data_IF_762922244671
#
_entry.id   IF_762922244671
#
_cell.length_a   1.000
_cell.length_b   1.000
_cell.length_c   1.000
_cell.angle_alpha   90.00
_cell.angle_beta   90.00
_cell.angle_gamma   90.00
#
_symmetry.space_group_name_H-M   'P 1'
#
loop_
_entity.id
_entity.type
_entity.pdbx_description
1 polymer ?
#
# COMPACT_ATOMS: atom_id res chain seq x y z
N UNK A 1 13.34 -37.09 -2.06
CA UNK A 1 13.63 -36.29 -2.63
C UNK A 1 12.50 -35.36 -1.17
N UNK A 2 12.89 -34.96 -0.20
CA UNK A 2 12.00 -33.75 -0.35
C UNK A 2 12.22 -32.40 -0.77
N UNK A 3 11.01 -31.81 -1.19
CA UNK A 3 10.82 -30.65 -2.17
C UNK A 3 11.62 -29.29 -1.36
N UNK A 4 12.40 -28.70 -2.13
CA UNK A 4 12.49 -27.33 -1.61
C UNK A 4 13.23 -26.20 -2.83
N UNK A 5 12.05 -25.13 -2.14
CA UNK A 5 12.96 -23.49 -3.00
C UNK A 5 13.83 -23.33 -3.10
N UNK A 6 14.94 -22.94 -4.28
CA UNK A 6 15.77 -22.23 -4.35
C UNK A 6 16.08 -20.97 -3.71
N UNK A 7 17.03 -20.15 -3.72
CA UNK A 7 17.02 -19.06 -3.41
C UNK A 7 16.54 -17.76 -3.95
N UNK A 8 16.57 -17.63 -5.43
CA UNK A 8 16.21 -17.13 -5.94
C UNK A 8 14.42 -16.92 -6.33
N UNK A 9 13.84 -18.37 -6.56
CA UNK A 9 12.17 -18.12 -5.90
C UNK A 9 12.48 -17.74 -4.65
N UNK A 10 12.64 -18.45 -3.43
CA UNK A 10 11.89 -17.44 -1.96
C UNK A 10 12.42 -15.90 -2.38
N UNK A 11 13.43 -15.68 -3.21
CA UNK A 11 13.49 -13.85 -2.94
C UNK A 11 12.79 -13.46 -3.90
N UNK A 12 12.09 -13.89 -5.43
CA UNK A 12 11.12 -13.74 -5.81
C UNK A 12 9.98 -13.60 -5.19
N UNK A 13 9.51 -14.83 -4.83
CA UNK A 13 8.02 -14.94 -3.97
C UNK A 13 7.73 -13.91 -2.67
N UNK A 14 8.42 -13.54 -1.86
CA UNK A 14 8.70 -12.98 -1.08
C UNK A 14 8.67 -11.93 -1.56
N UNK A 15 9.67 -10.78 -2.82
CA UNK A 15 9.76 -9.59 -3.19
C UNK A 15 8.11 -9.25 -4.18
N UNK A 16 7.43 -10.37 -4.09
CA UNK A 16 6.01 -10.14 -4.88
C UNK A 16 5.29 -9.89 -3.78
N UNK A 17 5.29 -10.80 -2.36
CA UNK A 17 4.48 -10.86 -1.15
C UNK A 17 4.66 -9.03 -0.41
N UNK A 18 5.66 -8.71 -0.94
CA UNK A 18 5.93 -7.26 0.08
C UNK A 18 4.92 -6.12 -0.86
N UNK A 19 4.97 -6.61 -2.13
CA UNK A 19 3.76 -5.97 -3.20
C UNK A 19 2.60 -5.27 -2.66
N UNK A 20 2.20 -6.28 -1.54
CA UNK A 20 0.75 -6.14 -1.27
C UNK A 20 0.09 -4.95 -0.56
N UNK A 21 -0.89 -5.25 -0.49
CA UNK A 21 -1.50 -3.45 0.31
C UNK A 21 -1.53 -4.14 1.83
N UNK A 22 -1.66 -2.74 2.89
CA UNK A 22 -2.09 -3.03 3.90
C UNK A 22 -2.26 -1.61 4.87
N UNK A 23 -2.99 -1.41 5.69
CA UNK A 23 -3.13 0.02 6.92
C UNK A 23 -2.30 0.48 7.07
N UNK A 24 -1.97 1.54 6.76
CA UNK A 24 -0.65 2.46 6.76
C UNK A 24 -0.13 2.31 5.92
N UNK A 25 0.32 1.91 5.39
CA UNK A 25 1.58 0.73 5.02
C UNK A 25 2.64 -0.27 5.65
N UNK A 26 1.61 -0.42 6.57
CA UNK A 26 2.31 -0.99 7.68
C UNK A 26 3.42 -2.02 7.90
N UNK A 27 2.94 -2.90 6.80
CA UNK A 27 3.37 -4.22 6.25
C UNK A 27 3.02 -5.50 7.54
N UNK A 28 2.27 -5.59 8.51
CA UNK A 28 2.18 -6.53 9.44
C UNK A 28 2.68 -7.75 9.39
N UNK A 29 2.82 -8.30 8.64
CA UNK A 29 3.72 -9.55 8.52
C UNK A 29 4.86 -9.70 8.80
N UNK A 30 5.17 -11.27 9.43
CA UNK A 30 6.37 -11.75 9.64
C UNK A 30 6.81 -12.54 9.11
N UNK A 31 7.38 -13.25 8.15
CA UNK A 31 7.83 -14.18 7.02
C UNK A 31 9.04 -15.21 7.68
N UNK A 32 8.21 -16.24 7.60
CA UNK A 32 9.31 -17.57 8.00
C UNK A 32 9.57 -18.13 6.87
N UNK A 33 10.17 -19.07 6.40
CA UNK A 33 10.77 -19.76 5.10
C UNK A 33 11.45 -20.91 5.37
N UNK A 34 11.17 -22.12 5.06
CA UNK A 34 12.01 -23.45 5.49
C UNK A 34 11.81 -24.48 4.35
N UNK A 35 13.02 -24.87 3.97
CA UNK A 35 12.93 -25.51 3.05
C UNK A 35 11.73 -25.02 1.71
N UNK A 36 10.59 -25.98 1.76
CA UNK A 36 9.54 -26.17 1.04
C UNK A 36 8.24 -25.24 1.29
N UNK A 37 8.63 -24.43 2.56
CA UNK A 37 7.23 -23.85 3.02
C UNK A 37 8.03 -21.99 3.12
N UNK A 38 6.70 -21.46 3.02
CA UNK A 38 6.41 -20.15 3.61
C UNK A 38 5.32 -19.50 4.16
N UNK A 39 5.62 -19.46 5.25
CA UNK A 39 4.78 -19.14 6.28
C UNK A 39 4.78 -17.04 6.49
N UNK A 40 3.53 -17.02 7.22
CA UNK A 40 3.26 -15.55 7.24
C UNK A 40 2.22 -15.54 8.28
N UNK A 41 2.80 -14.69 9.54
CA UNK A 41 2.15 -14.80 10.56
C UNK A 41 2.04 -13.11 10.37
N UNK A 42 1.20 -12.79 11.60
CA UNK A 42 1.35 -11.19 11.98
C UNK A 42 1.98 -10.63 13.03
N UNK A 43 2.55 -9.41 13.02
CA UNK A 43 3.77 -8.77 13.73
C UNK A 43 2.30 -8.13 14.37
N UNK A 44 2.55 -8.49 16.04
CA UNK A 44 1.52 -6.86 16.56
C UNK A 44 2.22 -5.97 16.92
N UNK A 45 3.27 -6.02 16.68
CA UNK A 45 4.15 -4.86 16.91
C UNK A 45 4.47 -3.66 15.75
N UNK A 46 2.98 -3.88 14.81
CA UNK A 46 3.00 -3.10 13.41
C UNK A 46 1.75 -3.07 13.24
N UNK A 47 1.06 -3.32 14.19
CA UNK A 47 -0.51 -3.11 14.37
C UNK A 47 -0.58 -1.86 14.54
N UNK A 48 -1.70 -1.24 14.03
CA UNK A 48 -2.07 0.58 14.97
C UNK A 48 -3.58 0.48 15.38
N UNK A 49 -3.85 1.38 16.04
CA UNK A 49 -5.09 1.70 17.21
C UNK A 49 -6.26 1.30 16.28
N UNK A 50 -6.35 1.71 14.83
CA UNK A 50 -7.17 1.51 13.29
C UNK A 50 -7.71 0.10 13.94
N UNK A 51 -6.44 -0.78 13.73
CA UNK A 51 -6.89 -2.47 13.23
C UNK A 51 -7.52 -3.26 14.28
N UNK A 52 -8.76 -2.99 14.98
CA UNK A 52 -9.70 -3.23 15.46
C UNK A 52 -10.00 -4.55 15.30
N UNK A 53 -9.70 -5.52 16.15
CA UNK A 53 -10.02 -7.46 16.22
C UNK A 53 -8.38 -7.51 15.08
N UNK A 54 -7.56 -7.19 14.86
CA UNK A 54 -6.72 -7.71 14.00
C UNK A 54 -7.22 -7.91 12.35
N UNK A 55 -8.37 -7.26 12.01
CA UNK A 55 -8.92 -7.35 10.84
C UNK A 55 -7.92 -7.25 9.18
N UNK A 56 -7.62 -5.82 9.56
CA UNK A 56 -6.81 -5.28 8.44
C UNK A 56 -5.40 -5.58 8.27
N UNK A 57 -4.90 -6.49 9.34
CA UNK A 57 -3.59 -6.76 9.50
C UNK A 57 -4.00 -8.19 8.73
N UNK A 58 -4.81 -9.59 9.00
CA UNK A 58 -4.84 -10.61 8.34
C UNK A 58 -5.33 -10.61 6.88
N UNK A 59 -6.21 -9.27 6.64
CA UNK A 59 -6.66 -9.00 5.05
C UNK A 59 -5.16 -8.60 4.28
N UNK A 60 -4.19 -7.93 4.90
CA UNK A 60 -2.98 -7.45 4.74
C UNK A 60 -2.20 -8.92 3.81
N UNK A 61 -2.36 -9.95 4.78
CA UNK A 61 -1.62 -10.83 5.13
C UNK A 61 -2.29 -12.02 4.18
N UNK A 62 -3.18 -11.73 4.04
CA UNK A 62 -4.20 -12.24 2.62
C UNK A 62 -3.31 -12.44 1.14
N UNK A 63 -3.38 -11.08 1.48
CA UNK A 63 -3.20 -10.24 0.36
C UNK A 63 -1.50 -10.65 -0.04
N UNK A 64 -0.77 -10.49 0.54
CA UNK A 64 0.55 -10.78 0.85
C UNK A 64 0.56 -12.14 -0.12
N UNK A 65 -0.14 -13.30 0.68
CA UNK A 65 -0.50 -14.82 0.21
C UNK A 65 -0.84 -15.07 -1.12
N UNK A 66 -1.76 -14.08 -1.68
CA UNK A 66 -2.30 -14.02 -2.84
C UNK A 66 -1.16 -13.74 -4.00
N UNK A 67 -0.41 -12.66 -3.74
CA UNK A 67 1.18 -12.31 -4.60
C UNK A 67 1.76 -13.30 -4.80
N UNK A 68 2.06 -14.01 -3.38
CA UNK A 68 3.22 -15.58 -3.34
C UNK A 68 2.25 -16.14 -4.62
N UNK A 69 1.29 -16.43 -4.24
CA UNK A 69 0.39 -17.50 -4.87
C UNK A 69 0.51 -17.50 -6.33
N UNK A 70 0.25 -15.88 -7.16
CA UNK A 70 0.51 -15.30 -8.38
C UNK A 70 1.96 -15.53 -8.99
N UNK A 71 2.77 -15.36 -8.32
CA UNK A 71 4.35 -15.57 -9.05
C UNK A 71 4.63 -16.93 -8.48
N UNK A 72 4.10 -17.87 -8.08
CA UNK A 72 4.32 -18.90 -7.78
C UNK A 72 4.09 -19.57 -9.12
N UNK A 73 2.71 -19.22 -9.44
CA UNK A 73 1.80 -19.88 -10.64
C UNK A 73 2.72 -19.17 -12.05
N UNK A 74 3.21 -18.38 -12.37
CA UNK A 74 4.09 -17.50 -13.02
C UNK A 74 5.43 -18.75 -13.22
N UNK A 75 5.88 -18.94 -11.84
CA UNK A 75 7.03 -19.59 -12.27
C UNK A 75 6.88 -20.98 -12.01
N UNK A 76 5.78 -21.29 -12.46
CA UNK A 76 5.30 -22.87 -12.56
C UNK A 76 5.89 -23.86 -11.57
N UNK A 77 5.78 -23.15 -10.12
CA UNK A 77 5.44 -23.79 -9.06
C UNK A 77 4.15 -24.15 -8.07
N UNK A 78 4.38 -25.47 -7.99
CA UNK A 78 2.80 -26.39 -7.17
C UNK A 78 2.89 -25.91 -5.75
N UNK A 79 1.68 -26.24 -5.17
CA UNK A 79 1.16 -25.33 -3.97
C UNK A 79 0.48 -25.33 -3.49
N UNK A 80 0.42 -25.34 -2.31
CA UNK A 80 -1.29 -25.77 -1.02
C UNK A 80 -0.76 -24.55 -0.11
N UNK A 81 -2.11 -24.21 0.03
CA UNK A 81 -2.64 -22.66 0.62
C UNK A 81 -3.04 -23.30 2.31
N UNK A 82 -2.91 -23.11 3.20
CA UNK A 82 -3.40 -23.63 4.38
C UNK A 82 -3.28 -22.37 5.31
N UNK A 83 -4.35 -22.01 6.06
CA UNK A 83 -4.73 -20.99 7.55
C UNK A 83 -5.27 -21.97 8.48
N UNK A 84 -4.20 -21.57 9.59
CA UNK A 84 -4.22 -22.28 11.07
C UNK A 84 -3.45 -21.53 12.08
N UNK A 85 -4.24 -21.60 12.87
CA UNK A 85 -3.53 -20.76 14.25
C UNK A 85 -3.47 -19.08 14.14
N UNK A 86 -3.85 -18.44 13.15
CA UNK A 86 -4.07 -17.28 12.20
C UNK A 86 -2.66 -16.80 11.73
N UNK A 87 -1.91 -18.48 11.48
CA UNK A 87 -0.82 -17.95 9.99
C UNK A 87 -1.16 -18.77 8.90
N UNK A 88 -1.09 -17.94 8.04
CA UNK A 88 -1.07 -18.30 6.41
C UNK A 88 0.49 -19.41 6.16
N UNK A 89 -0.30 -20.54 6.00
CA UNK A 89 0.95 -21.66 5.28
C UNK A 89 1.08 -21.60 3.85
N UNK A 90 1.75 -21.87 2.93
CA UNK A 90 2.30 -21.89 1.63
C UNK A 90 3.05 -23.10 1.13
N UNK A 91 2.99 -23.86 1.53
CA UNK A 91 3.34 -25.37 0.95
C UNK A 91 3.65 -25.68 -0.05
N UNK A 92 5.11 -25.18 -0.88
CA UNK A 92 5.14 -25.96 -2.31
C UNK A 92 5.81 -27.32 -2.57
N UNK A 93 5.12 -28.04 -3.16
CA UNK A 93 5.15 -29.67 -3.71
C UNK A 93 5.48 -29.87 -5.10
N UNK A 94 6.26 -29.03 -6.06
CA UNK A 94 6.57 -29.70 -7.06
C UNK A 94 6.93 -28.14 -8.04
N UNK A 95 7.93 -28.45 -8.86
CA UNK A 95 7.66 -27.69 -10.58
C UNK A 95 7.27 -28.62 -11.59
N UNK A 96 7.13 -27.61 -12.23
CA UNK A 96 6.39 -27.54 -13.40
C UNK A 96 6.96 -26.44 -14.73
N UNK A 97 6.66 -26.30 -15.64
CA UNK A 97 7.24 -25.31 -16.57
C UNK A 97 5.99 -24.39 -16.81
N UNK A 98 7.00 -22.97 -16.50
CA UNK A 98 5.87 -21.78 -16.21
C UNK A 98 5.18 -21.24 -17.45
N UNK A 99 3.97 -21.32 -16.63
CA UNK A 99 2.77 -20.59 -17.52
C UNK A 99 2.70 -18.97 -17.18
N UNK A 100 2.39 -17.96 -18.54
CA UNK A 100 1.57 -17.26 -18.29
C UNK A 100 0.83 -16.98 -17.40
N UNK A 101 1.05 -15.68 -16.25
CA UNK A 101 0.21 -15.59 -14.92
C UNK A 101 -0.25 -14.16 -15.41
N UNK A 102 -1.59 -14.22 -16.30
CA UNK A 102 -1.55 -12.42 -16.64
C UNK A 102 -1.41 -11.16 -15.35
N UNK A 103 -1.90 -11.80 -13.96
CA UNK A 103 -1.79 -10.93 -12.85
C UNK A 103 -0.41 -10.59 -12.59
N UNK A 104 0.18 -11.24 -12.47
CA UNK A 104 2.18 -11.21 -12.31
C UNK A 104 2.78 -10.13 -12.80
N UNK A 105 2.30 -9.56 -14.02
CA UNK A 105 2.73 -8.00 -14.36
C UNK A 105 2.29 -7.03 -13.44
N UNK A 106 0.93 -7.33 -13.19
CA UNK A 106 -0.11 -6.12 -12.38
C UNK A 106 0.22 -5.91 -11.34
N UNK A 107 1.37 -7.04 -10.60
CA UNK A 107 1.57 -6.79 -8.90
C UNK A 107 2.61 -5.77 -8.50
N UNK A 108 3.35 -5.38 -9.99
CA UNK A 108 4.13 -4.02 -9.80
C UNK A 108 3.54 -3.16 -10.08
N UNK A 109 2.47 -2.99 -10.79
CA UNK A 109 1.65 -1.37 -11.89
C UNK A 109 0.80 -0.92 -10.49
N UNK A 110 0.13 -1.72 -9.69
CA UNK A 110 -0.83 -1.85 -9.11
C UNK A 110 -0.11 -0.57 -7.75
N UNK A 111 -1.28 0.84 -7.95
CA UNK A 111 -0.89 1.57 -6.43
C UNK A 111 -2.31 1.71 -6.16
N UNK A 112 -2.33 2.55 -4.49
CA UNK A 112 -3.10 2.93 -4.17
C UNK A 112 -3.32 4.54 -4.73
N UNK A 113 -4.19 5.10 -5.45
CA UNK A 113 -4.28 6.52 -6.15
C UNK A 113 -5.38 7.14 -4.81
N UNK A 114 -5.00 8.21 -4.41
CA UNK A 114 -5.61 9.38 -3.81
C UNK A 114 -5.93 10.24 -4.81
N UNK A 115 -5.79 10.63 -5.74
CA UNK A 115 -6.22 11.85 -6.96
C UNK A 115 -7.55 11.88 -6.34
N UNK A 116 -7.92 13.30 -6.83
CA UNK A 116 -9.34 13.37 -6.96
C UNK A 116 -10.00 12.95 -8.64
N UNK A 117 -11.37 11.86 -8.17
CA UNK A 117 -11.61 11.48 -9.31
C UNK A 117 -12.92 12.42 -10.31
N UNK A 118 -13.17 12.06 -11.16
CA UNK A 118 -14.29 12.67 -11.70
C UNK A 118 -15.67 12.69 -11.11
N UNK A 119 -15.60 11.58 -10.43
CA UNK A 119 -16.75 10.71 -10.12
C UNK A 119 -17.85 10.06 -10.53
N UNK A 120 -17.46 10.15 -11.76
CA UNK A 120 -18.65 9.13 -13.07
C UNK A 120 -18.79 8.16 -12.28
N UNK A 121 -20.13 7.23 -12.53
CA UNK A 121 -20.72 6.12 -11.97
C UNK A 121 -19.41 5.00 -13.10
N UNK A 122 -19.71 3.87 -12.37
CA UNK A 122 -19.21 2.79 -13.64
C UNK A 122 -20.47 2.51 -13.99
N UNK A 123 -20.21 1.46 -15.39
CA UNK A 123 -21.17 1.13 -15.91
C UNK A 123 -21.29 -0.19 -15.10
N UNK A 124 -22.93 -0.93 -14.71
CA UNK A 124 -23.19 -1.82 -14.41
C UNK A 124 -22.72 -3.03 -14.72
N UNK A 125 -22.19 -3.06 -16.54
CA UNK A 125 -21.42 -4.43 -17.18
C UNK A 125 -19.87 -4.10 -15.96
N UNK A 126 -19.46 -2.95 -16.02
CA UNK A 126 -18.26 -2.84 -15.25
C UNK A 126 -18.36 -3.30 -13.87
N UNK A 127 -19.37 -3.22 -13.39
CA UNK A 127 -19.67 -4.16 -11.47
C UNK A 127 -19.62 -4.81 -11.87
N UNK A 128 -20.69 -6.23 -12.52
CA UNK A 128 -21.00 -6.91 -12.92
C UNK A 128 -19.90 -8.38 -13.22
N UNK A 129 -18.73 -7.86 -13.75
CA UNK A 129 -17.26 -8.71 -13.94
C UNK A 129 -16.57 -8.22 -12.90
N UNK A 130 -16.71 -7.58 -12.03
CA UNK A 130 -15.69 -7.40 -10.58
C UNK A 130 -16.74 -8.02 -9.76
N UNK A 131 -17.60 -7.86 -9.44
CA UNK A 131 -18.71 -9.27 -8.28
C UNK A 131 -17.90 -10.33 -8.75
N UNK A 132 -18.43 -10.77 -10.11
CA UNK A 132 -18.10 -12.12 -10.46
C UNK A 132 -16.64 -12.93 -10.83
N UNK A 133 -15.79 -11.36 -9.94
CA UNK A 133 -14.35 -12.02 -9.51
C UNK A 133 -14.17 -12.47 -8.53
N UNK A 134 -15.18 -11.84 -7.13
CA UNK A 134 -15.00 -12.06 -5.88
C UNK A 134 -15.55 -13.79 -5.30
N UNK A 135 -14.86 -14.17 -4.44
CA UNK A 135 -15.05 -15.61 -4.09
C UNK A 135 -16.20 -15.46 -3.59
N UNK A 136 -17.47 -16.60 -3.51
CA UNK A 136 -18.57 -16.55 -2.78
C UNK A 136 -18.88 -16.59 -1.37
N UNK A 137 -17.88 -16.54 -0.74
CA UNK A 137 -17.74 -16.17 0.69
C UNK A 137 -17.57 -14.14 0.63
N UNK A 138 -17.06 -14.09 -0.26
CA UNK A 138 -17.48 -12.36 -0.27
C UNK A 138 -18.24 -11.90 -1.20
N UNK A 139 -19.21 -10.71 -1.10
CA UNK A 139 -20.28 -10.10 -0.89
C UNK A 139 -19.78 -8.18 -1.36
N UNK A 140 -19.60 -8.30 -2.58
CA UNK A 140 -19.63 -6.78 -3.44
C UNK A 140 -20.68 -6.05 -3.72
N UNK A 141 -20.78 -4.88 -2.89
CA UNK A 141 -21.89 -4.05 -3.07
C UNK A 141 -20.87 -2.66 -3.88
N UNK A 142 -21.77 -2.08 -4.92
CA UNK A 142 -21.25 -0.94 -5.49
C UNK A 142 -22.48 0.09 -5.09
N UNK A 143 -22.25 1.48 -4.40
CA UNK A 143 -22.76 2.18 -4.05
C UNK A 143 -22.33 3.53 -5.39
N UNK A 144 -23.87 3.72 -5.85
CA UNK A 144 -23.96 5.51 -7.16
C UNK A 144 -24.80 6.32 -5.94
N UNK A 145 -25.62 6.26 -5.07
CA UNK A 145 -26.48 7.36 -4.88
C UNK A 145 -26.47 7.68 -3.56
N UNK A 146 -25.63 6.86 -2.63
CA UNK A 146 -25.68 7.56 -1.21
C UNK A 146 -24.20 8.20 -0.45
N UNK A 147 -23.74 9.13 -1.88
CA UNK A 147 -22.24 9.44 -1.58
C UNK A 147 -22.52 10.31 -0.40
N UNK A 148 -23.39 11.16 -0.21
CA UNK A 148 -23.20 12.18 0.72
C UNK A 148 -23.40 11.89 2.44
N UNK A 149 -24.11 10.51 2.19
CA UNK A 149 -23.83 9.87 3.36
C UNK A 149 -22.84 8.86 4.37
N UNK A 150 -22.38 8.80 2.94
CA UNK A 150 -20.89 7.59 3.09
C UNK A 150 -19.98 9.03 3.78
N UNK A 151 -20.01 10.01 2.82
CA UNK A 151 -18.90 11.20 3.31
C UNK A 151 -18.93 11.96 4.80
N UNK A 152 -20.67 11.49 5.05
CA UNK A 152 -20.97 12.30 6.52
C UNK A 152 -20.22 11.32 7.48
N UNK A 153 -20.33 9.98 7.26
CA UNK A 153 -19.98 8.94 7.88
C UNK A 153 -18.57 8.78 7.93
N UNK A 154 -17.73 9.08 7.20
CA UNK A 154 -16.19 9.59 7.06
C UNK A 154 -15.68 10.26 7.73
N UNK A 155 -16.14 11.72 7.48
CA UNK A 155 -16.11 12.36 7.84
C UNK A 155 -15.80 12.77 9.12
N UNK A 156 -17.28 12.44 10.09
CA UNK A 156 -16.97 11.62 11.03
C UNK A 156 -16.27 10.74 12.25
N UNK A 157 -15.41 9.64 11.20
CA UNK A 157 -14.54 8.86 11.28
C UNK A 157 -13.12 9.71 11.68
N UNK A 158 -12.95 10.33 10.27
CA UNK A 158 -12.10 11.40 10.74
C UNK A 158 -11.76 12.31 11.44
N UNK A 159 -12.73 12.83 11.99
CA UNK A 159 -12.85 14.18 13.51
C UNK A 159 -12.76 13.30 14.65
N UNK A 160 -12.87 12.31 14.66
CA UNK A 160 -12.77 11.27 16.05
C UNK A 160 -10.80 10.79 15.42
N UNK A 161 -10.53 10.43 14.35
CA UNK A 161 -9.25 10.24 14.24
C UNK A 161 -8.13 11.33 14.52
N UNK A 162 -8.46 12.50 14.29
CA UNK A 162 -7.99 13.79 14.38
C UNK A 162 -7.72 14.33 15.58
N UNK A 163 -8.82 13.72 16.65
CA UNK A 163 -9.12 14.42 18.33
C UNK A 163 -8.63 13.17 19.18
N UNK A 164 -8.79 12.13 18.76
CA UNK A 164 -8.19 11.02 19.23
C UNK A 164 -6.80 11.20 19.79
N UNK A 165 -6.05 10.79 20.77
CA UNK A 165 -4.26 11.31 20.93
C UNK A 165 -3.67 10.42 20.38
N UNK A 166 -3.74 8.92 20.74
CA UNK A 166 -3.45 7.61 19.90
C UNK A 166 -3.64 7.38 18.58
N UNK A 167 -4.38 7.87 17.95
CA UNK A 167 -5.06 7.71 17.20
C UNK A 167 -4.24 8.44 15.88
N UNK A 168 -4.48 9.63 16.67
CA UNK A 168 -3.47 10.92 15.73
C UNK A 168 -2.35 11.00 15.71
N UNK A 169 -1.22 10.12 16.86
CA UNK A 169 -0.08 10.18 16.77
C UNK A 169 0.39 8.52 16.33
N UNK A 170 -0.56 8.06 15.82
CA UNK A 170 -0.30 6.88 14.95
C UNK A 170 -0.48 7.31 13.68
N UNK A 171 -1.30 8.13 13.52
CA UNK A 171 -1.40 8.34 11.81
C UNK A 171 -0.22 9.55 11.17
N UNK A 172 0.15 10.01 12.18
CA UNK A 172 1.37 10.85 12.13
C UNK A 172 2.50 10.00 11.70
N UNK A 173 3.15 9.07 12.52
CA UNK A 173 3.82 8.03 12.53
C UNK A 173 3.82 7.27 11.41
N UNK A 174 2.71 6.57 10.81
CA UNK A 174 2.52 6.17 9.11
C UNK A 174 2.90 7.62 7.93
N UNK A 175 2.79 8.26 8.37
CA UNK A 175 3.75 9.57 7.25
C UNK A 175 5.50 9.55 7.03
N UNK A 176 5.55 9.52 5.86
CA UNK A 176 7.00 9.75 5.79
C UNK A 176 6.87 10.84 4.59
N UNK A 177 7.57 11.94 5.94
CA UNK A 177 7.76 13.28 5.54
C UNK A 177 8.68 13.39 4.10
N UNK A 178 9.63 12.84 4.05
CA UNK A 178 10.73 12.71 2.97
C UNK A 178 10.86 11.24 2.24
N UNK A 179 11.39 11.48 0.93
CA UNK A 179 11.67 10.35 0.25
C UNK A 179 12.77 9.63 0.61
N UNK A 180 13.65 10.51 1.46
CA UNK A 180 14.60 9.66 2.32
C UNK A 180 14.32 8.58 3.65
N UNK A 181 13.22 9.09 4.08
CA UNK A 181 12.29 8.16 5.30
C UNK A 181 11.99 7.26 4.90
N UNK A 182 11.15 7.50 3.48
CA UNK A 182 10.27 6.49 2.80
C UNK A 182 11.04 5.24 2.17
N UNK A 183 12.60 5.59 1.63
CA UNK A 183 13.45 4.55 1.10
C UNK A 183 14.24 3.48 2.66
N UNK A 184 14.22 4.65 3.40
CA UNK A 184 15.46 4.02 4.77
C UNK A 184 14.20 3.18 5.75
N UNK A 185 13.11 3.37 5.96
CA UNK A 185 11.97 2.90 6.52
C UNK A 185 11.24 1.77 5.77
N UNK A 186 11.20 1.79 4.15
CA UNK A 186 10.37 0.64 3.34
C UNK A 186 8.93 0.49 3.87
N UNK A 187 8.92 1.65 4.57
CA UNK A 187 7.10 1.06 5.38
C UNK A 187 6.96 2.81 5.33
N UNK A 188 5.02 2.98 5.65
CA UNK A 188 4.59 3.98 6.10
C UNK A 188 4.06 4.82 4.48
N UNK A 189 3.52 6.26 4.69
CA UNK A 189 2.93 6.55 3.12
C UNK A 189 3.64 7.74 3.20
N UNK A 190 4.13 8.10 2.06
CA UNK A 190 4.88 9.21 1.82
C UNK A 190 4.16 10.28 1.28
N UNK A 191 4.09 11.07 2.12
CA UNK A 191 3.17 12.62 1.84
C UNK A 191 3.23 13.00 0.42
N UNK A 192 3.55 12.66 -0.39
CA UNK A 192 3.33 12.99 -2.03
C UNK A 192 2.18 12.50 -2.14
N UNK A 193 2.18 10.83 -1.69
CA UNK A 193 1.39 9.97 -2.03
C UNK A 193 0.05 10.22 -1.61
N UNK A 194 -0.39 11.21 -0.45
CA UNK A 194 -1.61 11.18 -0.27
C UNK A 194 -2.70 12.09 -0.66
N UNK A 195 -2.06 12.49 -2.00
CA UNK A 195 -3.11 13.01 -2.63
C UNK A 195 -3.52 15.11 -1.99
N UNK A 196 -2.53 15.19 -0.95
CA UNK A 196 -2.77 16.52 -0.77
C UNK A 196 -2.46 17.88 -1.98
N UNK A 197 -3.48 18.74 -1.70
CA UNK A 197 -3.20 19.86 -2.13
C UNK A 197 -1.49 21.15 -2.09
N UNK A 198 -0.66 21.02 -2.76
CA UNK A 198 0.52 21.45 -2.57
C UNK A 198 0.80 22.88 -1.74
N UNK A 199 -0.19 23.37 -1.11
CA UNK A 199 -0.43 24.47 -0.20
C UNK A 199 -0.27 23.39 1.29
N UNK A 200 -1.53 22.64 1.49
CA UNK A 200 -1.48 22.10 3.19
C UNK A 200 -0.28 20.90 2.81
N UNK A 201 0.35 20.23 2.21
CA UNK A 201 1.57 19.38 3.13
C UNK A 201 2.43 20.30 3.22
N UNK A 202 2.86 21.22 2.67
CA UNK A 202 4.01 22.47 3.60
C UNK A 202 3.31 23.02 5.13
N UNK A 203 1.71 22.83 5.39
CA UNK A 203 1.62 23.01 6.67
C UNK A 203 1.95 21.96 7.26
N UNK A 204 1.46 20.71 7.04
CA UNK A 204 1.93 19.30 8.10
C UNK A 204 3.46 19.13 7.40
N UNK A 205 4.13 19.48 7.07
CA UNK A 205 5.33 19.19 6.93
C UNK A 205 5.96 20.20 8.19
N UNK A 206 5.35 21.46 8.63
CA UNK A 206 5.79 22.21 9.81
C UNK A 206 4.83 21.88 10.98
N UNK A 207 3.81 21.16 11.08
CA UNK A 207 3.59 20.75 12.36
C UNK A 207 4.57 19.33 12.49
N UNK A 208 5.09 18.60 11.74
CA UNK A 208 6.01 17.64 11.86
C UNK A 208 6.99 18.25 12.86
N UNK A 209 7.76 19.19 12.35
CA UNK A 209 8.89 19.80 12.51
C UNK A 209 8.31 20.81 14.32
N UNK A 210 7.71 20.81 14.78
CA UNK A 210 7.23 21.19 15.93
C UNK A 210 6.87 20.22 17.04
N UNK A 211 8.09 20.46 17.92
CA UNK A 211 8.24 19.45 18.81
C UNK A 211 7.72 19.91 20.12
N UNK A 212 6.49 20.67 20.36
CA UNK A 212 5.62 21.02 21.00
C UNK A 212 4.17 20.62 21.30
N UNK A 213 3.30 20.47 22.17
CA UNK A 213 2.23 20.24 22.60
C UNK A 213 1.70 20.92 21.70
N UNK A 214 0.33 20.64 20.99
CA UNK A 214 -0.76 20.63 19.59
C UNK A 214 -1.21 22.25 19.52
N UNK A 215 -1.10 23.09 20.95
CA UNK A 215 -1.63 24.85 20.92
C UNK A 215 -0.80 25.52 20.60
N UNK A 216 0.14 25.48 19.58
CA UNK A 216 1.12 26.70 18.74
C UNK A 216 1.15 26.15 17.28
N UNK A 217 0.08 25.89 16.56
CA UNK A 217 -0.28 26.54 15.30
C UNK A 217 -1.77 27.23 15.12
N UNK A 218 -0.57 28.58 14.42
CA UNK A 218 -1.49 29.96 14.33
C UNK A 218 -2.50 29.21 13.50
N UNK A 219 -4.06 29.52 14.76
CA UNK A 219 -5.01 29.28 14.17
C UNK A 219 -5.01 30.16 12.60
N UNK A 220 -6.07 30.40 11.99
CA UNK A 220 -6.21 30.44 10.36
C UNK A 220 -6.34 31.98 10.68
N UNK A 221 -5.70 33.10 10.47
CA UNK A 221 -5.87 34.44 10.51
C UNK A 221 -6.62 35.20 10.05
N UNK A 222 -7.26 35.90 10.31
CA UNK A 222 -7.67 36.82 9.56
C UNK A 222 -7.64 37.39 8.26
N UNK A 223 -7.06 37.09 7.24
CA UNK A 223 -6.69 37.23 6.00
C UNK A 223 -8.47 37.83 5.17
N UNK A 224 -8.29 38.76 5.56
CA UNK A 224 -10.02 39.72 4.54
C UNK A 224 -9.20 39.79 3.14
N UNK A 225 -10.07 38.80 2.04
CA UNK A 225 -9.71 38.99 0.74
C UNK A 225 -9.60 40.64 0.13
N UNK A 226 -8.84 40.81 -0.79
CA UNK A 226 -9.60 42.22 -1.31
C UNK A 226 -10.62 42.34 -2.01
N UNK A 227 -11.59 43.51 -1.82
CA UNK A 227 -12.48 43.57 -3.00
C UNK A 227 -12.22 43.70 -4.34
N UNK A 228 -13.08 42.75 -5.08
CA UNK A 228 -13.20 43.09 -6.51
C UNK A 228 -14.32 42.50 -6.68
N UNK A 229 -15.48 43.30 -6.78
CA UNK A 229 -16.65 43.15 -7.32
C UNK A 229 -17.08 42.73 -8.85
N UNK A 230 -17.80 42.30 -9.50
CA UNK A 230 -18.69 42.40 -10.00
C UNK A 230 -18.92 40.62 -11.22
N UNK A 231 -19.90 40.71 -11.11
CA UNK A 231 -19.43 39.94 -12.97
C UNK A 231 -19.86 38.47 -12.89
N UNK A 232 -21.21 37.78 -12.80
CA UNK A 232 -21.41 36.38 -13.96
C UNK A 232 -21.21 36.28 -15.38
N UNK A 233 -19.98 35.65 -15.43
CA UNK A 233 -19.91 35.04 -16.82
C UNK A 233 -19.35 33.42 -16.40
N UNK A 234 -20.05 32.74 -17.11
CA UNK A 234 -19.61 31.19 -17.94
C UNK A 234 -18.64 31.90 -19.19
N UNK A 235 -17.50 31.59 -18.65
CA UNK A 235 -16.19 30.92 -20.11
C UNK A 235 -15.49 29.87 -19.83
N UNK A 236 -15.97 28.93 -20.81
CA UNK A 236 -14.91 27.74 -21.22
C UNK A 236 -13.64 28.26 -21.74
N UNK A 237 -12.29 27.80 -20.82
CA UNK A 237 -11.17 27.36 -21.09
C UNK A 237 -10.45 26.84 -21.38
N UNK A 238 -9.91 25.70 -22.33
CA UNK A 238 -9.07 24.76 -22.40
C UNK A 238 -7.82 25.25 -21.44
N UNK A 239 -7.31 24.54 -20.60
CA UNK A 239 -6.09 24.95 -20.22
C UNK A 239 -5.53 23.30 -20.76
N UNK A 240 -5.02 23.32 -21.75
CA UNK A 240 -3.95 22.02 -22.19
C UNK A 240 -2.91 21.98 -21.14
N UNK A 241 -2.53 20.87 -20.63
CA UNK A 241 -1.71 20.40 -19.84
C UNK A 241 -0.32 20.39 -20.30
N UNK A 242 0.55 21.34 -20.42
CA UNK A 242 1.94 20.95 -20.57
C UNK A 242 2.52 19.39 -20.73
N UNK A 243 3.26 18.56 -21.47
CA UNK A 243 3.23 17.49 -21.01
C UNK A 243 4.67 17.40 -19.69
N UNK A 244 4.28 16.77 -18.94
CA UNK A 244 5.37 16.20 -17.63
C UNK A 244 6.79 16.02 -17.93
N UNK A 245 7.54 15.86 -17.56
CA UNK A 245 8.77 15.09 -17.55
C UNK A 245 8.42 13.71 -17.68
N UNK A 246 9.25 13.10 -18.32
CA UNK A 246 8.67 11.56 -18.76
C UNK A 246 9.11 11.29 -17.15
N UNK A 247 8.03 10.20 -16.65
CA UNK A 247 8.54 9.54 -15.47
C UNK A 247 9.23 8.59 -15.92
N UNK A 248 10.47 8.59 -14.60
CA UNK A 248 11.48 7.68 -14.70
C UNK A 248 10.81 6.17 -14.82
N UNK A 249 11.38 5.50 -16.19
CA UNK A 249 10.68 4.22 -16.02
C UNK A 249 12.01 3.46 -14.96
N UNK A 250 11.77 2.76 -13.79
CA UNK A 250 12.90 1.85 -13.46
C UNK A 250 13.19 0.77 -14.08
N UNK A 251 14.37 0.92 -15.35
CA UNK A 251 15.37 -0.09 -16.03
C UNK A 251 16.01 -1.08 -14.91
N UNK A 252 16.43 -2.83 -15.00
CA UNK A 252 17.21 -3.01 -14.45
C UNK A 252 18.61 -3.10 -15.34
N UNK A 253 19.46 -3.37 -14.55
CA UNK A 253 20.61 -2.56 -14.86
C UNK A 253 21.03 -4.14 -15.92
N UNK A 254 21.52 -3.76 -17.24
CA UNK A 254 22.66 -4.57 -18.26
C UNK A 254 23.86 -5.26 -17.40
N UNK A 255 24.07 -6.38 -16.97
CA UNK A 255 25.03 -7.08 -16.64
C UNK A 255 26.51 -7.21 -17.33
N UNK A 256 27.53 -7.39 -17.20
CA UNK A 256 28.41 -6.80 -16.34
C UNK A 256 29.79 -6.44 -17.04
N UNK A 257 30.26 -5.23 -16.66
CA UNK A 257 31.51 -4.69 -16.58
C UNK A 257 31.97 -4.83 -15.12
N UNK A 258 33.46 -5.50 -15.33
CA UNK A 258 33.99 -5.65 -14.93
C UNK A 258 34.08 -4.11 -13.96
N UNK A 259 34.45 -4.43 -12.60
CA UNK A 259 35.52 -2.87 -10.92
C UNK A 259 35.11 -2.19 -10.74
N UNK A 260 34.22 -1.98 -9.67
CA UNK A 260 34.33 -1.22 -8.66
C UNK A 260 32.89 -1.65 -7.67
N UNK A 261 33.34 -2.03 -6.22
CA UNK A 261 32.71 -3.37 -5.30
C UNK A 261 31.31 -2.02 -4.54
N UNK A 262 29.99 -2.47 -5.39
CA UNK A 262 28.66 -2.19 -5.03
C UNK A 262 28.15 -3.32 -3.68
N UNK A 263 28.12 -3.08 -2.19
CA UNK A 263 27.57 -3.69 -1.63
C UNK A 263 26.10 -3.86 -1.61
N UNK A 264 25.16 -4.57 -1.20
CA UNK A 264 23.79 -4.09 -1.15
C UNK A 264 23.83 -4.25 0.16
N UNK A 265 22.54 -3.54 0.33
CA UNK A 265 22.26 -3.06 1.85
C UNK A 265 21.66 -4.74 2.28
N UNK A 266 22.18 -4.92 3.29
CA UNK A 266 21.69 -6.66 3.66
C UNK A 266 20.12 -6.49 4.47
N UNK A 267 19.07 -7.45 4.35
CA UNK A 267 18.45 -7.34 5.10
C UNK A 267 18.53 -8.25 6.15
N UNK A 268 18.26 -7.72 7.79
CA UNK A 268 18.92 -8.59 8.96
C UNK A 268 17.86 -9.78 9.21
N UNK A 269 17.87 -10.22 8.40
CA UNK A 269 17.23 -11.87 8.42
C UNK A 269 18.03 -12.13 9.95
N UNK A 270 17.45 -12.83 10.86
CA UNK A 270 18.05 -13.10 11.74
C UNK A 270 17.50 -14.96 11.73
N UNK A 271 18.21 -15.93 11.22
CA UNK A 271 17.90 -17.02 11.21
C UNK A 271 17.87 -17.87 13.07
N UNK A 272 17.35 -18.00 13.34
CA UNK A 272 17.11 -18.31 14.60
C UNK A 272 17.41 -19.78 14.34
N UNK A 273 18.16 -20.31 14.39
CA UNK A 273 18.41 -22.32 14.63
C UNK A 273 18.22 -22.27 15.90
N UNK A 274 16.55 -22.81 16.31
CA UNK A 274 16.57 -24.11 17.38
C UNK A 274 17.82 -25.02 17.57
N UNK A 275 17.44 -24.81 18.94
CA UNK A 275 18.62 -26.57 19.50
C UNK A 275 17.28 -27.11 19.94
#
# INVERSE_FOLDING_TARGET
>A
MTFRLTRDEIAALCSAGVLAPSGGNAQPWRVTVAGDRIAVDIDPSRGSFLDVGGYASRFAAGCFTENVVITARERGLDHEVAVGEGVVTITFTGRRDPQPEPLAALLGERVTNRDLHQGLPLDDAVVGRLAATADPSVAVHAFGGAKDAHVAALGLADAIRMRHRVMFDDMIREICWTEREAVDRSEGLQIDTLGLPRRPARCCACCAACPGPASRCPAPGSATPPATSSGAARTSAACTRPPGPPRTRWSPPAGPSSGCGWRPPGPAWRCSRGR
#
